data_IF_388300877411
#
_entry.id   IF_388300877411
#
_cell.length_a   1.000
_cell.length_b   1.000
_cell.length_c   1.000
_cell.angle_alpha   90.00
_cell.angle_beta   90.00
_cell.angle_gamma   90.00
#
_symmetry.space_group_name_H-M   'P 1'
#
loop_
_entity.id
_entity.type
_entity.pdbx_description
1 polymer ?
#
# COMPACT_ATOMS: atom_id res chain seq x y z
N UNK A 1 2.80 17.65 3.74
CA UNK A 1 4.17 16.69 4.31
C UNK A 1 4.49 16.70 5.94
N UNK A 2 4.48 15.53 6.77
CA UNK A 2 5.04 15.56 7.43
C UNK A 2 6.36 15.00 7.60
N UNK A 3 7.40 14.49 8.57
CA UNK A 3 8.41 14.30 8.94
C UNK A 3 9.53 14.78 8.06
N UNK A 4 10.53 14.59 7.48
CA UNK A 4 11.54 15.05 7.24
C UNK A 4 11.71 16.15 5.81
N UNK A 5 10.36 16.04 5.19
CA UNK A 5 10.15 16.98 4.30
C UNK A 5 8.60 17.96 4.69
N UNK A 6 8.76 17.96 6.64
CA UNK A 6 7.35 18.65 6.96
C UNK A 6 7.50 20.21 6.34
N UNK A 7 5.82 20.66 6.49
CA UNK A 7 5.81 22.17 5.69
C UNK A 7 5.60 22.39 4.24
N UNK A 8 6.53 21.51 3.53
CA UNK A 8 6.31 21.48 1.88
C UNK A 8 5.79 21.32 1.42
N UNK A 9 4.84 21.68 0.01
CA UNK A 9 3.56 21.28 -0.72
C UNK A 9 4.07 20.73 -1.96
N UNK A 10 3.27 19.78 -2.25
CA UNK A 10 3.91 19.13 -3.56
C UNK A 10 2.91 19.62 -4.83
N UNK A 11 4.36 19.22 -5.90
CA UNK A 11 3.05 19.90 -7.02
C UNK A 11 2.58 18.74 -7.65
N UNK A 12 1.01 19.14 -7.78
CA UNK A 12 -0.14 18.22 -8.60
C UNK A 12 0.07 18.18 -9.87
N UNK A 13 -0.68 17.19 -10.52
CA UNK A 13 -0.63 17.49 -12.16
C UNK A 13 -1.91 18.35 -12.23
N UNK A 14 -1.81 18.47 -13.45
CA UNK A 14 -3.18 19.26 -14.32
C UNK A 14 -4.23 18.84 -14.36
N UNK A 15 -5.74 19.74 -14.15
CA UNK A 15 -6.93 18.83 -14.46
C UNK A 15 -6.85 17.44 -14.50
N UNK A 16 -7.60 16.59 -13.70
CA UNK A 16 -8.01 15.32 -13.91
C UNK A 16 -7.72 13.94 -12.48
N UNK A 17 -7.01 14.68 -11.44
CA UNK A 17 -6.28 13.83 -10.63
C UNK A 17 -6.88 14.80 -8.97
N UNK A 18 -8.13 13.76 -9.02
CA UNK A 18 -8.45 14.05 -7.40
C UNK A 18 -7.22 13.55 -6.36
N UNK A 19 -6.05 14.41 -5.96
CA UNK A 19 -5.69 14.06 -4.79
C UNK A 19 -6.15 13.68 -3.43
N UNK A 20 -5.66 12.29 -2.86
CA UNK A 20 -5.84 11.69 -1.82
C UNK A 20 -5.99 12.95 -0.70
N UNK A 21 -7.04 13.77 -0.14
CA UNK A 21 -7.19 14.78 0.39
C UNK A 21 -5.98 14.76 1.34
N UNK A 22 -5.39 15.58 1.86
CA UNK A 22 -4.62 15.78 2.82
C UNK A 22 -4.70 15.31 4.08
N UNK A 23 -6.35 15.04 4.45
CA UNK A 23 -6.93 14.85 5.65
C UNK A 23 -6.45 13.08 5.64
N UNK A 24 -7.22 12.44 4.41
CA UNK A 24 -6.81 11.11 4.36
C UNK A 24 -5.91 10.44 4.34
N UNK A 25 -4.52 11.42 3.20
CA UNK A 25 -3.08 11.06 3.72
C UNK A 25 -2.68 11.49 5.08
N UNK A 26 -2.79 12.25 6.26
CA UNK A 26 -2.40 12.18 7.62
C UNK A 26 -2.76 11.59 7.99
N UNK A 27 -4.06 10.97 8.06
CA UNK A 27 -4.62 9.66 8.88
C UNK A 27 -4.30 8.62 8.43
N UNK A 28 -3.86 8.67 7.26
CA UNK A 28 -3.83 7.16 6.58
C UNK A 28 -1.77 6.87 7.65
N UNK A 29 -0.70 8.26 7.32
CA UNK A 29 0.26 8.00 7.60
C UNK A 29 0.47 8.16 9.46
N UNK A 30 -0.13 8.40 9.80
CA UNK A 30 0.09 8.49 11.27
C UNK A 30 -0.65 7.16 11.62
N UNK A 31 -1.55 6.50 11.14
CA UNK A 31 -1.69 5.25 11.54
C UNK A 31 -0.11 4.08 11.10
N UNK A 32 -0.01 3.97 9.98
CA UNK A 32 1.32 3.32 9.24
C UNK A 32 2.56 3.72 10.35
N UNK A 33 2.77 5.20 11.06
CA UNK A 33 3.32 5.08 11.49
C UNK A 33 3.53 4.41 13.06
N UNK A 34 2.36 4.50 13.77
CA UNK A 34 1.98 3.96 15.29
C UNK A 34 1.77 2.47 14.86
N UNK A 35 2.02 1.77 13.91
CA UNK A 35 2.15 0.13 13.39
C UNK A 35 3.75 -0.25 13.18
N UNK A 36 4.33 0.99 12.80
CA UNK A 36 5.82 0.83 12.95
C UNK A 36 6.59 0.13 11.31
N UNK A 37 5.71 0.47 10.09
CA UNK A 37 5.81 -0.18 9.02
C UNK A 37 7.02 0.68 8.25
N UNK A 38 6.45 1.66 8.61
CA UNK A 38 7.33 3.01 7.92
C UNK A 38 9.15 2.76 8.19
N UNK A 39 9.62 3.21 9.39
CA UNK A 39 10.81 2.91 9.59
C UNK A 39 12.03 2.09 8.43
N UNK A 40 12.88 2.35 7.68
CA UNK A 40 13.82 1.43 7.49
C UNK A 40 12.75 0.87 6.23
N UNK A 41 12.01 1.34 5.69
CA UNK A 41 10.57 0.28 4.71
C UNK A 41 11.15 0.38 3.54
N UNK A 42 11.14 -0.90 2.64
CA UNK A 42 11.05 -0.34 1.22
C UNK A 42 9.15 -0.79 0.84
N UNK A 43 8.94 0.36 -0.02
CA UNK A 43 8.25 0.86 0.31
C UNK A 43 7.65 0.58 -1.96
N UNK A 44 6.29 0.16 -2.46
CA UNK A 44 5.78 0.22 -3.82
C UNK A 44 4.62 0.96 -3.41
N UNK A 45 4.86 2.37 -4.24
CA UNK A 45 3.38 3.08 -4.57
C UNK A 45 3.19 3.09 -6.20
N UNK A 46 2.05 2.36 -6.28
CA UNK A 46 1.58 1.90 -7.75
C UNK A 46 0.72 3.00 -8.09
N UNK A 47 0.46 3.29 -9.01
CA UNK A 47 -0.31 4.27 -9.58
C UNK A 47 0.15 5.68 -8.72
N UNK A 48 1.22 5.91 -8.65
CA UNK A 48 1.90 7.23 -7.92
C UNK A 48 1.28 8.71 -8.39
N UNK A 49 0.92 8.72 -9.22
CA UNK A 49 0.47 10.21 -9.91
C UNK A 49 1.62 11.23 -9.97
N UNK A 50 1.13 12.03 -8.32
CA UNK A 50 2.24 13.18 -8.15
C UNK A 50 3.44 12.34 -7.35
N UNK A 51 3.37 11.17 -6.78
CA UNK A 51 4.16 10.64 -5.66
C UNK A 51 3.66 10.83 -4.47
N UNK A 52 2.41 11.43 -3.82
CA UNK A 52 2.27 11.84 -3.22
C UNK A 52 2.07 11.17 -1.60
N UNK A 53 1.85 9.92 -2.37
CA UNK A 53 1.79 8.60 -0.69
C UNK A 53 3.30 8.28 -0.77
N UNK A 54 3.88 7.61 -1.73
CA UNK A 54 5.13 7.31 -1.78
C UNK A 54 6.28 8.57 -0.72
N UNK A 55 5.74 10.07 -1.59
CA UNK A 55 6.94 10.84 -0.80
C UNK A 55 6.77 11.16 0.60
N UNK A 56 5.08 10.90 0.95
CA UNK A 56 4.94 10.86 2.12
C UNK A 56 5.43 9.63 2.95
N UNK A 57 5.49 8.48 2.69
CA UNK A 57 6.45 7.40 3.17
C UNK A 57 8.02 7.69 2.89
N UNK A 58 8.54 8.13 2.17
CA UNK A 58 10.11 8.72 2.27
C UNK A 58 10.09 9.45 3.23
N UNK A 59 9.57 10.63 3.46
CA UNK A 59 9.49 11.75 4.56
C UNK A 59 9.66 11.44 5.87
N UNK A 60 8.70 10.24 6.14
CA UNK A 60 8.31 9.53 7.25
C UNK A 60 9.34 8.54 7.73
N UNK A 61 10.43 8.02 7.09
CA UNK A 61 11.30 6.94 7.33
C UNK A 61 11.36 5.80 6.64
N UNK A 62 10.57 5.71 5.35
CA UNK A 62 10.88 4.71 4.37
C UNK A 62 12.45 4.95 3.66
N UNK A 63 13.01 3.78 3.70
CA UNK A 63 14.35 3.58 2.56
C UNK A 63 14.56 3.50 1.83
N UNK A 64 13.73 3.13 1.04
CA UNK A 64 13.58 2.58 -0.31
C UNK A 64 11.69 2.58 -1.08
N UNK A 65 11.79 3.68 -1.49
CA UNK A 65 10.85 3.77 -2.39
C UNK A 65 10.85 4.18 -4.04
N UNK A 66 10.01 2.98 -4.34
CA UNK A 66 9.54 2.82 -6.07
C UNK A 66 8.41 3.67 -6.28
N UNK A 67 7.80 4.84 -6.81
CA UNK A 67 7.15 5.23 -7.41
C UNK A 67 6.55 5.09 -8.58
N UNK A 68 5.66 4.04 -9.60
CA UNK A 68 5.08 3.05 -10.48
C UNK A 68 4.13 4.18 -11.21
N UNK A 69 4.21 5.00 -11.95
CA UNK A 69 3.31 5.85 -13.07
C UNK A 69 3.74 5.85 -14.15
N UNK A 70 2.67 5.22 -15.15
CA UNK A 70 2.36 4.81 -16.42
C UNK A 70 2.21 6.47 -17.31
N UNK A 71 1.91 7.14 -16.87
CA UNK A 71 1.92 8.36 -17.53
C UNK A 71 3.07 9.32 -17.21
N UNK A 72 3.30 9.71 -18.91
CA UNK A 72 5.24 10.18 -18.43
C UNK A 72 4.80 11.74 -17.74
N UNK A 73 3.70 12.35 -17.85
CA UNK A 73 3.66 13.41 -17.60
C UNK A 73 3.47 13.91 -16.24
N UNK A 74 2.93 13.07 -15.38
CA UNK A 74 3.10 12.75 -14.01
C UNK A 74 4.24 11.97 -13.68
N UNK A 75 4.49 11.24 -13.72
CA UNK A 75 6.04 10.30 -13.56
C UNK A 75 6.70 11.61 -13.20
N UNK A 76 7.09 12.73 -14.52
CA UNK A 76 7.65 14.04 -14.20
C UNK A 76 7.81 15.22 -13.22
N UNK A 77 6.20 15.14 -12.77
CA UNK A 77 5.72 16.11 -11.77
C UNK A 77 6.13 15.49 -10.18
N UNK A 78 6.36 13.50 -10.47
CA UNK A 78 6.93 12.88 -9.48
C UNK A 78 8.55 13.26 -8.98
N UNK A 79 8.96 13.39 -10.48
CA UNK A 79 10.39 13.59 -10.37
C UNK A 79 10.72 14.75 -10.13
N UNK A 80 10.08 16.00 -10.40
CA UNK A 80 10.44 17.50 -9.72
C UNK A 80 9.75 17.77 -8.37
N UNK A 81 9.11 16.61 -7.65
CA UNK A 81 8.71 16.73 -5.99
C UNK A 81 9.91 16.64 -5.46
N UNK A 82 10.62 14.61 -6.00
CA UNK A 82 11.69 14.01 -5.53
C UNK A 82 12.68 15.12 -5.14
N UNK A 83 13.13 15.92 -6.54
CA UNK A 83 13.85 16.97 -6.48
C UNK A 83 13.48 18.03 -5.32
N UNK A 84 12.12 18.41 -5.53
CA UNK A 84 12.37 19.58 -4.61
C UNK A 84 12.51 19.06 -2.93
N UNK A 85 11.88 18.09 -2.83
CA UNK A 85 11.83 17.75 -1.29
C UNK A 85 13.30 17.23 -0.90
N UNK A 86 14.48 17.29 -1.90
CA UNK A 86 15.48 16.61 -1.55
C UNK A 86 15.61 15.14 -0.97
N UNK A 87 14.64 14.16 -0.95
CA UNK A 87 14.63 13.37 -0.25
C UNK A 87 15.31 12.27 -1.39
N UNK A 88 15.99 11.03 -0.62
CA UNK A 88 17.06 9.80 -0.91
C UNK A 88 16.26 8.49 -1.11
N UNK A 89 16.49 7.62 -2.05
CA UNK A 89 16.15 6.80 -1.76
C UNK A 89 14.89 6.27 -2.55
N UNK A 90 14.58 7.35 -3.18
CA UNK A 90 12.93 7.56 -3.85
C UNK A 90 13.63 6.97 -5.49
N UNK A 91 13.01 6.49 -6.16
CA UNK A 91 13.08 6.18 -7.56
C UNK A 91 11.45 5.99 -8.36
N UNK A 92 11.61 6.57 -9.41
CA UNK A 92 10.43 6.91 -10.07
C UNK A 92 10.61 5.99 -11.81
N UNK A 93 9.56 5.05 -11.72
CA UNK A 93 9.90 4.56 -12.85
C UNK A 93 8.74 4.59 -13.85
N UNK A 94 8.84 5.07 -15.27
CA UNK A 94 7.49 5.08 -15.99
C UNK A 94 6.70 3.53 -16.57
N UNK A 95 6.24 3.07 -15.90
CA UNK A 95 5.81 1.63 -16.73
C UNK A 95 3.86 1.62 -16.07
N UNK A 96 3.61 0.26 -16.85
CA UNK A 96 2.05 -0.09 -16.38
C UNK A 96 2.74 -1.26 -15.22
N UNK A 97 1.37 -0.32 -14.10
CA UNK A 97 1.38 -1.30 -12.97
C UNK A 97 1.91 -3.23 -13.28
N UNK A 98 0.73 -3.53 -13.76
CA UNK A 98 0.80 -4.74 -13.44
C UNK A 98 1.78 -5.37 -14.20
N UNK A 99 2.36 -5.25 -15.61
CA UNK A 99 3.68 -5.29 -16.19
C UNK A 99 5.09 -5.30 -15.35
N UNK A 100 4.97 -4.30 -14.46
CA UNK A 100 6.23 -3.68 -13.41
C UNK A 100 6.27 -4.89 -12.34
N UNK A 101 5.03 -5.07 -11.54
CA UNK A 101 4.88 -6.00 -10.73
C UNK A 101 4.72 -7.91 -10.85
N UNK A 102 4.55 -7.75 -12.40
CA UNK A 102 4.63 -9.58 -12.71
C UNK A 102 6.15 -9.78 -12.15
N UNK A 103 7.20 -8.94 -12.59
CA UNK A 103 8.69 -9.26 -12.77
C UNK A 103 9.06 -9.33 -11.05
N UNK A 104 10.15 -9.73 -11.32
CA UNK A 104 10.78 -10.73 -9.67
C UNK A 104 11.34 -8.93 -9.58
N UNK A 105 10.89 -8.75 -7.86
CA UNK A 105 11.45 -7.80 -7.05
C UNK A 105 12.93 -7.95 -6.53
N UNK A 106 13.26 -6.46 -6.80
CA UNK A 106 15.18 -6.81 -6.20
C UNK A 106 14.68 -7.32 -4.12
N UNK A 107 14.21 -7.86 -3.95
CA UNK A 107 13.59 -7.84 -2.41
C UNK A 107 12.34 -7.90 -1.96
N UNK A 108 12.13 -8.42 -0.49
CA UNK A 108 10.93 -8.08 0.18
C UNK A 108 10.58 -6.72 -0.03
N UNK A 109 9.52 -6.59 0.08
CA UNK A 109 8.50 -5.18 0.30
C UNK A 109 7.59 -5.04 1.67
N UNK A 110 7.93 -4.32 2.29
CA UNK A 110 7.09 -4.35 3.70
C UNK A 110 6.01 -3.31 3.84
N UNK A 111 5.59 -2.23 2.34
CA UNK A 111 4.37 -1.86 2.58
C UNK A 111 4.23 -1.15 0.64
N UNK A 112 3.13 -1.50 0.60
CA UNK A 112 2.41 -1.15 -0.76
C UNK A 112 0.97 -0.41 -0.83
N UNK A 113 1.67 0.86 -1.73
CA UNK A 113 -0.03 2.02 -1.68
C UNK A 113 -0.66 1.65 -2.58
N UNK A 114 -1.67 1.51 -3.07
CA UNK A 114 -2.55 1.39 -4.02
C UNK A 114 -3.73 2.41 -4.47
N UNK A 115 -3.26 3.46 -4.79
CA UNK A 115 -4.40 4.34 -5.32
C UNK A 115 -4.86 4.12 -7.02
N UNK A 116 -5.62 3.06 -7.50
CA UNK A 116 -5.92 3.01 -8.91
C UNK A 116 -6.90 4.58 -9.59
N UNK A 117 -6.80 4.60 -11.22
CA UNK A 117 -7.97 5.03 -11.47
C UNK A 117 -8.61 4.87 -11.20
N UNK A 118 -10.22 5.55 -11.04
CA UNK A 118 -11.56 5.32 -10.58
C UNK A 118 -12.04 3.86 -11.83
N UNK A 119 -11.48 4.48 -13.16
CA UNK A 119 -12.29 3.57 -14.49
C UNK A 119 -10.97 1.29 -14.37
N UNK A 120 -10.14 2.01 -13.71
CA UNK A 120 -10.04 0.14 -13.58
C UNK A 120 -10.21 -0.47 -12.81
N UNK A 121 -10.55 -1.37 -13.68
CA UNK A 121 -11.50 -3.16 -13.75
C UNK A 121 -11.43 -3.41 -11.80
N UNK A 122 -12.15 -4.11 -11.69
CA UNK A 122 -12.12 -4.88 -10.85
C UNK A 122 -10.90 -6.20 -10.43
N UNK A 123 -11.31 -6.41 -12.22
CA UNK A 123 -10.37 -7.78 -12.79
C UNK A 123 -8.76 -7.20 -12.39
N UNK A 124 -8.66 -6.16 -13.25
CA UNK A 124 -7.20 -5.85 -13.83
C UNK A 124 -6.96 -5.09 -11.92
N UNK A 125 -7.51 -4.48 -11.21
CA UNK A 125 -7.30 -4.85 -9.71
C UNK A 125 -6.60 -6.04 -8.98
N UNK A 126 -7.35 -6.82 -9.29
CA UNK A 126 -7.42 -8.28 -8.70
C UNK A 126 -6.10 -9.33 -9.00
N UNK A 127 -5.64 -9.01 -10.46
CA UNK A 127 -4.32 -9.27 -11.22
C UNK A 127 -3.37 -8.69 -10.44
N UNK A 128 -3.04 -7.64 -10.27
CA UNK A 128 -2.06 -6.76 -9.75
C UNK A 128 -1.97 -7.13 -8.30
N UNK A 129 -3.05 -7.35 -7.58
CA UNK A 129 -2.87 -7.77 -5.95
C UNK A 129 -2.24 -9.09 -6.42
N UNK A 130 -2.80 -9.85 -6.82
CA UNK A 130 -1.97 -11.19 -7.07
C UNK A 130 -0.38 -11.13 -7.18
N UNK A 131 -0.21 -10.19 -8.48
CA UNK A 131 1.53 -10.20 -8.22
C UNK A 131 1.99 -9.44 -7.51
N UNK A 132 1.02 -8.60 -6.77
CA UNK A 132 2.09 -7.99 -5.80
C UNK A 132 2.59 -9.18 -4.25
N UNK A 133 1.48 -9.50 -4.12
CA UNK A 133 1.38 -10.76 -3.23
C UNK A 133 2.77 -11.73 -3.65
N UNK A 134 3.65 -11.52 -4.63
CA UNK A 134 4.50 -12.38 -4.56
C UNK A 134 6.25 -11.73 -4.12
N UNK A 135 5.71 -10.13 -3.34
CA UNK A 135 6.87 -9.68 -3.40
C UNK A 135 7.14 -8.90 -1.91
N UNK A 136 5.92 -9.78 -1.35
CA UNK A 136 5.66 -9.12 0.01
C UNK A 136 6.57 -9.68 1.21
N UNK A 137 7.27 -8.89 2.05
CA UNK A 137 7.69 -9.43 2.98
C UNK A 137 6.26 -9.87 4.39
N UNK A 138 6.92 -11.00 4.69
CA UNK A 138 5.85 -11.65 5.90
C UNK A 138 4.73 -10.48 6.60
N UNK A 139 5.52 -9.76 6.78
CA UNK A 139 4.91 -8.70 8.02
C UNK A 139 4.06 -7.56 7.23
N UNK A 140 4.27 -7.77 5.80
CA UNK A 140 4.02 -6.45 4.96
C UNK A 140 2.43 -5.99 5.47
N UNK A 141 2.47 -4.37 5.18
CA UNK A 141 0.95 -3.96 4.71
C UNK A 141 0.68 -3.93 2.81
N UNK A 142 -0.54 -3.93 2.62
CA UNK A 142 -1.15 -3.59 1.66
C UNK A 142 -2.08 -2.47 1.54
N UNK A 143 -2.45 -1.21 1.42
CA UNK A 143 -3.08 -0.26 1.45
C UNK A 143 -4.05 -0.02 -0.29
N UNK A 144 -5.11 -0.31 -0.05
CA UNK A 144 -5.92 -0.24 -1.41
C UNK A 144 -6.82 1.09 -1.39
N UNK A 145 -7.06 2.38 -2.12
CA UNK A 145 -7.72 3.18 -1.46
C UNK A 145 -8.85 3.46 -2.72
N UNK A 146 -9.97 3.06 -2.83
CA UNK A 146 -11.22 3.19 -3.64
C UNK A 146 -12.13 4.15 -3.00
N UNK A 147 -12.98 4.49 -4.04
CA UNK A 147 -13.96 5.43 -3.67
C UNK A 147 -15.12 4.41 -2.71
N UNK A 148 -15.90 5.59 -1.65
CA UNK A 148 -17.00 4.67 -1.55
C UNK A 148 -17.99 4.01 -2.45
N UNK A 149 -18.42 4.27 -3.30
CA UNK A 149 -18.77 3.91 -4.54
C UNK A 149 -18.36 1.85 -5.39
N UNK A 150 -17.01 2.21 -5.04
CA UNK A 150 -16.56 0.70 -4.86
C UNK A 150 -16.97 -0.44 -4.70
N UNK A 151 -16.63 -1.61 -5.41
CA UNK A 151 -16.83 -2.53 -4.56
C UNK A 151 -15.69 -3.00 -3.46
N UNK A 152 -15.53 -3.49 -2.39
CA UNK A 152 -14.31 -4.31 -1.84
C UNK A 152 -13.38 -4.76 -3.04
N UNK A 153 -12.08 -4.66 -3.06
CA UNK A 153 -11.29 -5.59 -3.40
C UNK A 153 -11.46 -7.24 -3.53
N UNK A 154 -11.16 -7.53 -4.55
CA UNK A 154 -10.86 -8.99 -4.65
C UNK A 154 -9.24 -9.58 -4.16
N UNK A 155 -9.65 -10.13 -2.95
CA UNK A 155 -8.11 -10.04 -2.33
C UNK A 155 -7.90 -11.77 -2.66
N UNK A 156 -6.66 -12.02 -3.67
CA UNK A 156 -5.90 -13.34 -4.40
C UNK A 156 -6.27 -14.00 -3.15
N UNK A 157 -6.23 -15.82 -2.97
CA UNK A 157 -5.86 -16.33 -1.80
C UNK A 157 -6.92 -16.52 -1.04
N UNK A 158 -7.91 -15.33 -0.74
CA UNK A 158 -9.35 -15.40 0.19
C UNK A 158 -9.66 -16.48 -0.57
N UNK A 159 -10.46 -17.49 0.78
CA UNK A 159 -11.24 -18.73 0.62
C UNK A 159 -11.96 -18.58 -0.80
N UNK A 160 -11.68 -19.54 -1.68
CA UNK A 160 -12.37 -19.65 -3.19
C UNK A 160 -11.51 -19.36 -4.49
N UNK A 161 -10.65 -20.33 -4.79
CA UNK A 161 -10.32 -20.64 -5.98
C UNK A 161 -8.82 -20.09 -6.36
N UNK A 162 -7.61 -20.96 -6.31
CA UNK A 162 -6.44 -20.61 -7.15
C UNK A 162 -5.68 -21.86 -6.93
N UNK A 163 -5.16 -22.80 -7.90
CA UNK A 163 -4.54 -23.66 -7.76
C UNK A 163 -3.21 -23.33 -7.41
N UNK A 164 -2.79 -24.26 -6.22
CA UNK A 164 -0.93 -23.95 -5.51
C UNK A 164 -0.35 -24.11 -6.49
N UNK A 165 0.30 -22.59 -7.17
CA UNK A 165 1.43 -22.73 -7.75
C UNK A 165 2.62 -23.51 -7.37
N UNK A 166 3.17 -24.74 -8.29
CA UNK A 166 3.86 -26.19 -8.00
C UNK A 166 5.21 -25.10 -7.53
N UNK A 167 5.55 -25.42 -6.38
CA UNK A 167 7.39 -25.38 -6.24
C UNK A 167 7.60 -24.23 -5.11
N UNK A 168 6.78 -24.05 -4.19
CA UNK A 168 7.16 -22.94 -3.45
C UNK A 168 7.87 -23.78 -1.98
N UNK A 169 8.61 -22.49 -1.56
CA UNK A 169 9.65 -22.99 -0.75
C UNK A 169 9.10 -22.44 0.58
N UNK A 170 9.46 -23.24 1.52
CA UNK A 170 8.71 -22.73 3.50
C UNK A 170 8.25 -21.36 3.90
N UNK A 171 8.33 -20.39 3.13
CA UNK A 171 7.24 -19.35 3.51
C UNK A 171 6.67 -18.12 2.48
N UNK A 172 6.27 -18.95 0.98
CA UNK A 172 5.19 -18.69 0.43
C UNK A 172 4.47 -17.74 0.85
N UNK A 173 4.34 -16.33 0.65
CA UNK A 173 2.80 -15.57 0.75
C UNK A 173 1.82 -16.33 -0.96
N UNK A 174 0.82 -16.82 0.11
CA UNK A 174 0.39 -17.55 -1.42
C UNK A 174 -1.11 -16.40 -1.80
N UNK A 175 -0.95 -15.50 -0.97
CA UNK A 175 -2.45 -14.68 -0.92
C UNK A 175 -2.43 -12.84 0.02
N UNK A 176 -3.55 -12.43 -0.37
CA UNK A 176 -4.06 -11.38 0.94
C UNK A 176 -4.92 -11.62 1.29
N UNK A 177 -5.18 -11.26 2.97
CA UNK A 177 -6.36 -11.05 3.48
C UNK A 177 -6.44 -9.77 3.90
N UNK A 178 -7.56 -9.39 4.36
CA UNK A 178 -8.30 -7.89 4.44
C UNK A 178 -7.80 -8.06 6.03
N UNK A 179 -7.11 -6.82 6.64
CA UNK A 179 -7.01 -7.15 7.75
C UNK A 179 -8.07 -5.85 8.19
N UNK A 180 -8.35 -4.92 7.70
CA UNK A 180 -9.63 -3.56 7.83
C UNK A 180 -9.55 -2.98 7.05
N UNK A 181 -10.67 -2.11 7.40
CA UNK A 181 -11.32 -0.87 7.17
C UNK A 181 -11.00 0.61 7.27
N UNK A 182 -10.97 1.66 6.69
CA UNK A 182 -10.85 3.07 6.95
C UNK A 182 -11.65 3.47 6.15
N UNK A 183 -13.17 4.48 6.18
CA UNK A 183 -14.14 5.34 5.49
C UNK A 183 -13.89 6.91 6.03
N UNK A 184 -13.39 7.95 4.95
CA UNK A 184 -13.43 9.15 5.21
C UNK A 184 -13.87 9.67 3.85
N UNK A 185 -15.13 10.21 4.25
CA UNK A 185 -16.07 10.65 3.21
C UNK A 185 -16.19 10.08 2.22
N UNK A 186 -15.92 10.54 0.65
CA UNK A 186 -15.97 9.61 -0.60
C UNK A 186 -14.90 8.39 -0.77
N UNK A 187 -14.15 8.45 0.60
CA UNK A 187 -12.46 7.55 0.16
C UNK A 187 -13.38 6.21 1.07
N UNK A 188 -12.42 5.12 0.71
CA UNK A 188 -12.47 3.82 1.72
C UNK A 188 -10.93 3.63 1.41
N UNK A 189 -10.05 3.09 2.64
CA UNK A 189 -8.70 2.61 2.44
C UNK A 189 -9.05 0.98 3.29
N UNK A 190 -8.77 0.41 2.10
CA UNK A 190 -8.55 -1.30 2.19
C UNK A 190 -7.33 -1.41 2.91
N UNK A 191 -7.16 -2.39 4.17
CA UNK A 191 -5.84 -2.86 4.36
C UNK A 191 -6.10 -3.96 4.52
N UNK A 192 -4.89 -4.85 3.81
CA UNK A 192 -4.57 -6.12 3.79
C UNK A 192 -2.95 -6.67 4.33
N UNK A 193 -3.11 -8.57 4.43
CA UNK A 193 -2.11 -8.49 4.62
C UNK A 193 -1.45 -10.02 3.69
N UNK A 194 -0.31 -10.10 4.02
CA UNK A 194 0.12 -11.63 3.43
C UNK A 194 -0.56 -12.72 4.22
N UNK A 195 -1.27 -13.55 3.34
CA UNK A 195 -1.76 -14.65 3.75
C UNK A 195 -0.75 -16.32 3.84
N UNK A 196 -0.05 -16.80 4.68
CA UNK A 196 0.57 -17.77 4.18
C UNK A 196 0.20 -18.94 4.17
N UNK A 197 0.54 -19.60 3.64
CA UNK A 197 0.22 -21.46 3.70
C UNK A 197 0.83 -21.69 4.90
N UNK A 198 1.19 -21.54 5.77
CA UNK A 198 1.20 -22.31 7.42
C UNK A 198 0.33 -22.03 8.06
N UNK A 199 -0.60 -22.48 8.34
CA UNK A 199 -1.63 -22.54 9.45
C UNK A 199 -1.80 -21.18 10.18
N UNK A 200 -2.71 -20.38 10.46
CA UNK A 200 -3.45 -19.60 11.20
C UNK A 200 -2.44 -19.37 12.72
N UNK A 201 -2.47 -17.93 13.21
CA UNK A 201 -3.11 -17.32 13.96
C UNK A 201 -3.47 -15.95 13.57
N UNK A 202 -3.93 -15.56 12.86
CA UNK A 202 -4.31 -14.20 12.99
C UNK A 202 -5.48 -13.93 13.90
N UNK A 203 -6.19 -15.30 14.44
CA UNK A 203 -7.47 -15.37 15.33
C UNK A 203 -6.81 -14.98 16.34
N UNK A 204 -5.80 -15.14 17.07
CA UNK A 204 -5.75 -15.26 18.47
C UNK A 204 -4.98 -13.80 18.68
N UNK A 205 -4.83 -13.07 18.11
CA UNK A 205 -4.12 -12.01 18.46
C UNK A 205 -5.55 -10.76 18.02
N UNK A 206 -6.52 -10.99 17.64
CA UNK A 206 -8.14 -10.48 17.72
C UNK A 206 -8.55 -10.87 19.07
N UNK A 207 -8.23 -11.91 19.36
CA UNK A 207 -9.02 -12.52 20.87
C UNK A 207 -8.25 -11.90 22.05
N UNK A 208 -6.93 -11.98 21.80
CA UNK A 208 -6.35 -11.01 23.04
C UNK A 208 -6.67 -9.51 23.01
N UNK A 209 -7.40 -8.78 22.52
CA UNK A 209 -7.75 -7.45 22.28
C UNK A 209 -9.15 -7.60 23.22
N UNK A 210 -10.06 -8.77 22.94
CA UNK A 210 -10.94 -9.06 23.55
C UNK A 210 -11.45 -9.31 25.46
N UNK A 211 -10.06 -9.89 25.87
CA UNK A 211 -10.65 -10.56 27.43
C UNK A 211 -9.83 -9.30 28.18
N UNK A 212 -9.63 -8.26 28.48
CA UNK A 212 -9.27 -7.32 29.47
C UNK A 212 -10.34 -7.38 29.85
N UNK A 213 -10.65 -8.01 31.02
CA UNK A 213 -11.96 -7.59 31.87
C UNK A 213 -11.80 -6.56 33.73
N UNK A 214 -11.63 -5.53 32.91
CA UNK A 214 -11.47 -4.31 33.43
C UNK A 214 -12.41 -4.62 34.83
N UNK A 215 -11.55 -4.51 36.06
CA UNK A 215 -11.76 -4.22 37.31
C UNK A 215 -13.46 -3.71 37.85
N UNK A 216 -14.12 -4.60 38.35
CA UNK A 216 -15.40 -4.20 38.80
C UNK A 216 -14.86 -4.11 40.40
N UNK A 217 -14.58 -3.30 41.58
CA UNK A 217 -14.53 -3.64 42.62
C UNK A 217 -14.09 -2.60 43.59
N UNK A 218 -15.35 -1.56 43.68
CA UNK A 218 -15.25 -0.87 45.66
C UNK A 218 -14.98 0.48 45.59
#
# INVERSE_FOLDING_TARGET
MAGAAGGRTLRVPGKGTRPTSDRVREALFSRLEHSGVLEGARVLDLYAGSGALGLEAASRGARDVVLVESARAAAEVCRQNVATLGLTGVRVVVEKVLPFVSRPSGGPVDLVLVDPPYELAEDDLTDVLAAVAGHLAPDAVVVVERSVRSPEPTWPGGRGVGAPLSGARRHEVVGLVRTDERRYGETVLWFAAPATSVGAPAQELARAAADDPGTAGS
#
